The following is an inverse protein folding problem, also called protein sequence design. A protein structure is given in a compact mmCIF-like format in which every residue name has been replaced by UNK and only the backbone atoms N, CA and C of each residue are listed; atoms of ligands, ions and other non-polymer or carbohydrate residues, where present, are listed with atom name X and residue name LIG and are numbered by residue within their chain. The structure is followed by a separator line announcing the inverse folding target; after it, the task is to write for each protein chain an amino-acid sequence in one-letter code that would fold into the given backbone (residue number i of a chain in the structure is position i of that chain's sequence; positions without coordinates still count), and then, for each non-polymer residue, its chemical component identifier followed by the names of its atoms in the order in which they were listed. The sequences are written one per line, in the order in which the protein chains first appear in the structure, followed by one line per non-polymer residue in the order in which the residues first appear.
data_IF_420870283763
#
_entry.id   IF_420870283763
#
_cell.length_a   1.000
_cell.length_b   1.000
_cell.length_c   1.000
_cell.angle_alpha   90.00
_cell.angle_beta   90.00
_cell.angle_gamma   90.00
#
_symmetry.space_group_name_H-M   'P 1'
#
loop_
_entity.id
_entity.type
_entity.pdbx_description
1 polymer ?
#
# COMPACT_ATOMS: atom_id res chain seq x y z
N UNK A 1 10.90 -30.90 -12.48
CA UNK A 1 11.94 -29.92 -11.62
C UNK A 1 13.07 -29.45 -12.84
N UNK A 2 13.45 -28.39 -12.59
CA UNK A 2 14.39 -27.82 -14.15
C UNK A 2 15.87 -28.20 -13.44
N UNK A 3 16.54 -29.08 -14.67
CA UNK A 3 18.42 -29.29 -14.54
C UNK A 3 19.13 -28.62 -14.67
N UNK A 4 18.64 -27.29 -15.40
CA UNK A 4 19.51 -25.97 -15.67
C UNK A 4 20.08 -25.49 -14.39
N UNK A 5 21.03 -24.84 -14.69
CA UNK A 5 22.11 -23.94 -13.23
C UNK A 5 22.26 -22.65 -13.55
N UNK A 6 22.04 -22.54 -14.97
CA UNK A 6 21.83 -20.59 -15.80
C UNK A 6 20.78 -20.67 -16.47
N UNK A 7 19.84 -19.86 -16.53
CA UNK A 7 18.67 -19.58 -17.04
C UNK A 7 18.83 -19.89 -19.11
N UNK A 8 19.90 -19.26 -19.30
CA UNK A 8 20.05 -19.32 -20.59
C UNK A 8 20.52 -20.49 -21.25
N UNK A 9 20.36 -21.55 -20.06
CA UNK A 9 20.71 -23.11 -20.74
C UNK A 9 19.04 -23.93 -20.20
N UNK A 10 18.53 -23.32 -19.77
CA UNK A 10 17.40 -23.90 -19.46
C UNK A 10 15.75 -24.34 -21.00
N UNK A 11 14.98 -25.31 -21.61
CA UNK A 11 14.28 -25.77 -22.12
C UNK A 11 13.11 -24.77 -21.96
N UNK A 12 12.17 -24.45 -23.08
CA UNK A 12 10.85 -23.85 -22.89
C UNK A 12 10.02 -24.49 -22.02
N UNK A 13 10.17 -26.14 -22.26
CA UNK A 13 9.12 -26.68 -21.30
C UNK A 13 9.59 -26.67 -19.52
N UNK A 14 10.64 -26.80 -19.08
CA UNK A 14 11.40 -26.08 -17.95
C UNK A 14 10.65 -25.12 -17.48
N UNK A 15 10.76 -24.08 -18.54
CA UNK A 15 10.43 -22.54 -18.01
C UNK A 15 8.73 -22.26 -17.85
N UNK A 16 7.95 -22.97 -18.65
CA UNK A 16 6.33 -23.42 -18.84
C UNK A 16 6.30 -24.09 -17.39
N UNK A 17 6.79 -25.46 -17.01
CA UNK A 17 6.68 -25.77 -15.60
C UNK A 17 6.94 -24.77 -14.56
N UNK A 18 8.21 -23.87 -14.74
CA UNK A 18 8.56 -23.00 -13.68
C UNK A 18 7.58 -22.07 -13.38
N UNK A 19 7.12 -21.53 -14.50
CA UNK A 19 6.31 -20.20 -14.33
C UNK A 19 4.98 -21.07 -13.94
N UNK A 20 4.18 -21.99 -14.33
CA UNK A 20 3.10 -22.54 -13.69
C UNK A 20 3.31 -22.85 -12.28
N UNK A 21 4.13 -23.48 -11.52
CA UNK A 21 4.53 -23.40 -10.43
C UNK A 21 4.49 -21.85 -10.21
N UNK A 22 5.35 -21.28 -10.19
CA UNK A 22 5.85 -19.94 -9.49
C UNK A 22 4.56 -19.06 -9.19
N UNK A 23 3.62 -19.00 -10.37
CA UNK A 23 2.39 -18.29 -10.86
C UNK A 23 1.16 -19.28 -9.63
N UNK A 24 1.13 -20.52 -9.59
CA UNK A 24 0.59 -21.39 -8.38
C UNK A 24 0.74 -20.87 -6.93
N UNK A 25 2.20 -20.53 -6.60
CA UNK A 25 2.40 -20.79 -5.32
C UNK A 25 2.95 -19.19 -5.08
N UNK A 26 3.27 -18.18 -5.73
CA UNK A 26 2.92 -16.80 -5.45
C UNK A 26 1.21 -16.11 -5.54
N UNK A 27 1.05 -16.46 -6.07
CA UNK A 27 -0.80 -15.79 -6.26
C UNK A 27 -1.52 -16.37 -4.67
N UNK A 28 -1.33 -17.47 -4.60
CA UNK A 28 -1.93 -18.05 -3.28
C UNK A 28 -1.19 -17.38 -2.15
N UNK A 29 -0.42 -17.15 -2.00
CA UNK A 29 0.68 -16.33 -0.53
C UNK A 29 0.67 -15.00 -0.78
N UNK A 30 0.09 -14.30 -2.09
CA UNK A 30 0.52 -12.85 -1.98
C UNK A 30 -0.24 -12.34 -1.05
N UNK A 31 -1.22 -12.51 -1.07
CA UNK A 31 -2.26 -11.47 0.16
C UNK A 31 -1.73 -12.14 1.58
N UNK A 32 -1.22 -13.08 1.74
CA UNK A 32 -1.04 -13.51 3.41
C UNK A 32 0.58 -12.37 3.51
N UNK A 33 1.34 -12.91 2.51
CA UNK A 33 2.43 -11.75 2.38
C UNK A 33 2.21 -10.33 2.69
N UNK A 34 1.19 -9.78 1.82
CA UNK A 34 0.98 -8.42 2.24
C UNK A 34 0.26 -8.11 3.72
N UNK A 35 -0.67 -9.30 4.28
CA UNK A 35 -0.99 -8.72 5.71
C UNK A 35 0.38 -9.18 6.67
N UNK A 36 0.90 -10.46 6.08
CA UNK A 36 2.65 -10.24 7.24
C UNK A 36 2.94 -9.00 7.49
N UNK A 37 3.17 -8.10 6.27
CA UNK A 37 4.05 -6.65 6.28
C UNK A 37 3.38 -5.71 7.29
N UNK A 38 1.72 -5.74 7.17
CA UNK A 38 0.77 -4.69 7.86
C UNK A 38 1.16 -5.51 9.28
N UNK A 39 0.60 -6.42 9.29
CA UNK A 39 1.08 -7.19 10.77
C UNK A 39 2.23 -7.05 11.41
N UNK A 40 3.11 -7.21 10.94
CA UNK A 40 4.99 -6.51 11.38
C UNK A 40 4.57 -5.20 11.72
N UNK A 41 3.71 -4.00 11.77
CA UNK A 41 3.89 -2.88 11.97
C UNK A 41 2.70 -2.89 13.56
N UNK A 42 2.80 -3.87 14.26
CA UNK A 42 2.03 -4.15 15.74
C UNK A 42 3.67 -3.89 16.37
N UNK A 43 2.67 -3.47 18.09
CA UNK A 43 3.83 -3.19 18.97
C UNK A 43 3.82 -1.38 19.29
N UNK A 44 5.35 -1.92 18.12
CA UNK A 44 5.77 0.11 18.99
C UNK A 44 4.77 1.11 18.49
N UNK A 45 4.88 1.90 19.32
CA UNK A 45 4.16 3.14 18.79
C UNK A 45 4.90 4.19 18.18
N UNK A 46 6.35 4.08 18.40
CA UNK A 46 7.01 5.36 17.84
C UNK A 46 6.68 6.62 17.90
N UNK A 47 6.15 6.79 19.55
CA UNK A 47 5.61 8.12 19.61
C UNK A 47 4.29 8.66 19.47
N UNK A 48 3.96 7.31 18.95
CA UNK A 48 2.56 8.03 18.90
C UNK A 48 1.46 7.44 20.05
N UNK A 49 -0.28 7.74 20.12
CA UNK A 49 -0.41 6.88 20.88
C UNK A 49 -1.12 5.32 20.59
N UNK A 50 -1.14 5.15 19.39
CA UNK A 50 -1.33 3.66 18.35
C UNK A 50 -0.31 3.42 17.91
N UNK A 51 0.49 2.02 17.66
CA UNK A 51 0.90 1.34 16.61
C UNK A 51 0.71 2.09 14.74
N UNK A 52 1.81 1.24 14.02
CA UNK A 52 0.93 1.54 12.72
C UNK A 52 0.16 0.77 11.95
N UNK A 53 0.07 -0.49 12.78
CA UNK A 53 -0.66 -1.66 12.18
C UNK A 53 -2.47 -0.82 12.69
N UNK A 54 -2.69 -0.39 13.27
CA UNK A 54 -3.64 0.28 14.02
C UNK A 54 -4.08 1.61 13.61
N UNK A 55 -2.93 2.41 12.89
CA UNK A 55 -3.11 3.31 12.10
C UNK A 55 -3.61 3.48 10.78
N UNK A 56 -3.04 2.18 10.20
CA UNK A 56 -3.67 1.32 8.75
C UNK A 56 -4.76 1.16 9.00
N UNK A 57 -5.27 0.25 9.78
CA UNK A 57 -6.67 -0.12 9.87
C UNK A 57 -7.94 1.16 10.35
N UNK A 58 -7.39 2.16 11.10
CA UNK A 58 -8.63 3.63 11.30
C UNK A 58 -8.35 4.61 9.87
N UNK A 59 -6.95 4.40 9.31
CA UNK A 59 -7.34 5.19 7.81
C UNK A 59 -7.94 4.59 7.09
N UNK A 60 -8.10 2.96 6.52
CA UNK A 60 -9.03 2.42 5.98
C UNK A 60 -10.47 2.59 6.72
N UNK A 61 -10.51 2.44 7.78
CA UNK A 61 -12.15 2.17 8.43
C UNK A 61 -12.64 3.57 8.16
N UNK A 62 -11.92 5.08 7.66
CA UNK A 62 -12.18 5.85 7.60
C UNK A 62 -12.65 6.32 6.20
N UNK A 63 -12.20 6.10 5.17
CA UNK A 63 -12.19 5.85 3.83
C UNK A 63 -13.24 5.09 3.65
N UNK A 64 -13.66 3.75 4.16
CA UNK A 64 -14.75 2.86 4.18
C UNK A 64 -16.06 3.46 4.58
N UNK A 65 -15.82 4.22 5.67
CA UNK A 65 -17.16 4.97 6.45
C UNK A 65 -17.76 6.06 5.03
N UNK A 66 -16.57 6.83 4.53
CA UNK A 66 -16.92 7.70 3.63
C UNK A 66 -17.45 7.36 2.48
N UNK A 67 -17.25 6.03 2.35
CA UNK A 67 -18.26 5.40 1.15
C UNK A 67 -16.91 5.38 -0.10
N UNK A 68 -15.50 5.51 0.27
CA UNK A 68 -14.67 5.22 -1.17
C UNK A 68 -14.21 4.27 -1.61
N UNK A 69 -14.43 4.53 -2.93
CA UNK A 69 -13.90 3.02 -3.95
C UNK A 69 -13.10 1.97 -3.21
N UNK A 70 -13.48 0.55 -3.70
CA UNK A 70 -12.61 -0.39 -3.18
C UNK A 70 -10.60 0.00 -3.35
N UNK A 71 -10.00 0.59 -4.28
CA UNK A 71 -8.91 0.82 -4.08
C UNK A 71 -8.64 2.33 -3.49
N UNK A 72 -9.42 2.86 -3.23
CA UNK A 72 -8.54 3.77 -2.07
C UNK A 72 -8.86 3.20 -0.78
N UNK A 73 -10.02 2.49 -0.03
CA UNK A 73 -9.57 1.59 1.18
C UNK A 73 -8.79 0.65 0.99
N UNK A 74 -8.06 -0.27 -0.01
CA UNK A 74 -7.03 -0.57 0.09
C UNK A 74 -5.71 0.00 0.00
N UNK A 75 -5.77 1.15 -0.65
CA UNK A 75 -4.62 2.32 -0.42
C UNK A 75 -4.65 2.66 0.36
N UNK A 76 -5.60 3.26 1.82
CA UNK A 76 -5.78 3.45 2.71
C UNK A 76 -5.33 2.47 3.62
N UNK A 77 -5.80 1.35 3.56
CA UNK A 77 -5.17 -0.17 4.85
C UNK A 77 -3.60 -0.19 4.22
N UNK A 78 -3.33 -0.07 3.47
CA UNK A 78 -1.63 -0.50 3.17
C UNK A 78 -0.98 0.30 2.25
N UNK A 79 -0.93 2.16 2.60
CA UNK A 79 -0.23 2.93 2.53
C UNK A 79 1.09 3.26 3.16
N UNK A 80 0.61 2.30 4.10
CA UNK A 80 1.93 2.56 5.07
C UNK A 80 3.37 1.14 5.06
N UNK A 81 2.88 0.26 4.28
CA UNK A 81 3.23 -1.41 4.61
C UNK A 81 4.49 -1.21 4.05
N UNK A 82 5.81 -0.44 3.66
CA UNK A 82 6.54 -0.14 3.11
C UNK A 82 7.57 0.22 4.04
N UNK A 83 6.89 0.94 5.36
CA UNK A 83 7.67 1.32 6.93
C UNK A 83 8.71 0.45 7.34
N UNK A 84 8.24 -0.88 6.98
CA UNK A 84 8.99 -2.12 7.27
C UNK A 84 10.20 -2.50 7.03
N UNK A 85 9.93 -1.96 5.48
CA UNK A 85 11.31 -2.10 5.00
C UNK A 85 12.35 -1.58 4.44
N UNK A 86 11.56 0.11 4.69
CA UNK A 86 12.32 1.05 3.56
C UNK A 86 11.71 2.43 4.07
N UNK A 87 11.99 2.69 5.28
CA UNK A 87 11.33 3.54 6.19
C UNK A 87 11.07 4.99 5.22
N UNK A 88 12.20 5.38 4.88
CA UNK A 88 12.99 6.81 4.09
C UNK A 88 12.04 6.68 2.98
N UNK A 89 11.55 6.14 2.19
CA UNK A 89 10.68 6.18 1.10
C UNK A 89 9.43 4.51 0.70
N UNK A 90 8.91 4.37 2.05
CA UNK A 90 7.82 3.83 2.38
C UNK A 90 7.04 4.11 1.25
N UNK A 91 6.41 5.03 0.93
CA UNK A 91 5.54 5.53 -0.28
C UNK A 91 5.56 4.93 -1.06
N UNK A 92 6.56 5.27 -1.73
CA UNK A 92 7.17 4.25 -3.07
C UNK A 92 7.36 3.02 -3.17
N UNK A 93 7.64 2.55 -2.08
CA UNK A 93 7.49 0.99 -2.00
C UNK A 93 6.23 0.16 -1.60
N UNK A 94 5.70 0.95 -1.04
CA UNK A 94 4.32 0.35 -0.67
C UNK A 94 3.34 0.37 -2.45
N UNK A 95 3.69 1.68 -2.81
CA UNK A 95 3.37 2.02 -4.16
C UNK A 95 3.66 1.08 -4.97
N UNK A 96 4.91 0.86 -5.12
CA UNK A 96 5.42 -0.30 -6.03
C UNK A 96 4.90 -1.78 -5.66
N UNK A 97 4.52 -2.33 -4.38
CA UNK A 97 3.95 -3.61 -3.97
C UNK A 97 2.27 -3.42 -4.19
N UNK A 98 1.39 -2.45 -4.73
CA UNK A 98 0.11 -2.22 -4.93
C UNK A 98 -0.15 -1.86 -6.11
N UNK A 99 0.56 -1.13 -7.31
CA UNK A 99 0.36 -0.68 -8.48
C UNK A 99 -0.15 -1.41 -9.55
N UNK A 100 0.29 -2.95 -9.21
CA UNK A 100 -0.26 -3.76 -10.71
C UNK A 100 -1.29 -3.94 -10.00
N UNK A 101 -1.86 -3.82 -8.71
CA UNK A 101 -3.73 -4.49 -8.90
C UNK A 101 -4.43 -2.92 -8.45
N UNK A 102 -3.94 -1.85 -8.16
CA UNK A 102 -4.56 -0.73 -8.10
C UNK A 102 -5.21 0.24 -9.06
N UNK A 103 -5.95 1.05 -9.41
CA UNK A 103 -6.00 1.97 -10.28
C UNK A 103 -5.12 3.17 -10.25
N UNK A 104 -4.91 4.10 -11.54
CA UNK A 104 -4.17 4.92 -11.01
C UNK A 104 -3.80 6.31 -10.14
N UNK A 105 -5.24 6.76 -10.17
CA UNK A 105 -5.28 7.41 -8.90
C UNK A 105 -4.99 6.95 -7.49
N UNK A 106 -5.36 5.54 -6.96
CA UNK A 106 -4.72 5.46 -5.46
C UNK A 106 -3.64 4.79 -5.72
N UNK A 107 -3.00 4.52 -6.34
CA UNK A 107 -1.45 4.09 -6.73
C UNK A 107 -0.82 5.51 -6.65
N UNK A 108 -1.10 6.48 -7.02
CA UNK A 108 -0.74 8.04 -7.15
C UNK A 108 -0.51 7.87 -6.05
N UNK A 109 -2.13 8.54 -5.56
CA UNK A 109 -2.09 8.65 -3.83
C UNK A 109 -1.12 8.18 -2.80
N UNK A 110 -0.66 6.62 -2.83
CA UNK A 110 -0.25 6.04 -2.21
C UNK A 110 1.38 6.33 -1.92
N UNK A 111 1.61 6.57 -3.81
CA UNK A 111 3.17 6.85 -4.09
C UNK A 111 3.46 8.15 -3.33
N UNK A 112 2.94 9.22 -3.51
CA UNK A 112 3.04 10.59 -2.59
C UNK A 112 2.56 10.95 -0.85
N UNK A 113 1.68 10.02 -0.83
CA UNK A 113 0.95 10.44 0.54
C UNK A 113 2.16 10.90 1.79
N UNK A 114 3.48 9.98 1.75
CA UNK A 114 4.87 11.18 2.64
C UNK A 114 4.25 12.38 2.32
N UNK A 115 4.74 12.99 1.17
CA UNK A 115 5.09 14.46 0.81
C UNK A 115 3.48 15.29 1.14
N UNK A 116 2.76 14.69 0.83
CA UNK A 116 1.21 14.81 1.26
C UNK A 116 1.03 15.40 2.52
N UNK A 117 1.11 14.15 3.42
CA UNK A 117 0.67 14.06 4.74
C UNK A 117 1.93 15.33 5.79
N UNK A 118 3.27 15.28 5.27
CA UNK A 118 4.00 16.21 5.46
C UNK A 118 3.71 18.10 5.60
N UNK A 119 2.10 18.61 4.73
CA UNK A 119 1.35 19.25 4.95
C UNK A 119 0.62 19.96 6.30
N UNK A 120 0.93 18.38 7.69
CA UNK A 120 -0.33 18.60 8.56
C UNK A 120 1.03 18.88 9.56
N UNK A 121 2.44 18.51 9.48
CA UNK A 121 3.56 18.72 10.56
C UNK A 121 4.75 19.17 9.79
N UNK A 122 5.16 19.40 8.54
CA UNK A 122 6.46 19.73 8.67
C UNK A 122 6.86 21.76 8.93
N UNK A 123 5.90 21.99 9.08
CA UNK A 123 6.01 23.07 10.10
C UNK A 123 6.77 23.21 11.30
N UNK A 124 5.99 22.44 12.13
CA UNK A 124 6.74 22.13 13.32
C UNK A 124 8.49 21.24 12.95
N UNK A 125 8.45 20.86 12.06
CA UNK A 125 10.01 20.75 12.18
C UNK A 125 10.84 21.59 11.28
N UNK A 126 10.18 22.81 10.95
CA UNK A 126 10.90 23.55 10.53
C UNK A 126 11.36 23.82 8.70
N UNK A 127 10.71 22.50 8.25
CA UNK A 127 10.39 21.47 6.65
C UNK A 127 9.44 22.63 5.86
N UNK A 128 9.19 22.43 4.65
CA UNK A 128 8.10 22.93 3.85
C UNK A 128 6.93 22.33 3.82
N UNK A 129 5.94 22.74 4.75
CA UNK A 129 4.91 22.19 4.51
C UNK A 129 3.87 21.88 3.02
N UNK A 130 4.55 22.84 2.15
CA UNK A 130 3.84 22.98 0.55
C UNK A 130 4.51 22.19 -0.35
N UNK A 131 5.76 21.46 0.09
CA UNK A 131 6.67 20.69 -0.79
C UNK A 131 5.51 19.92 -2.07
N UNK A 132 4.68 19.48 -0.91
CA UNK A 132 3.29 19.00 -2.47
C UNK A 132 2.71 19.98 -3.45
N UNK A 133 2.86 21.23 -3.45
CA UNK A 133 2.67 21.80 -4.25
C UNK A 133 3.43 21.63 -5.81
N UNK A 134 4.70 21.23 -5.93
CA UNK A 134 5.17 20.53 -7.19
C UNK A 134 4.45 19.65 -7.97
N UNK A 135 3.20 18.94 -7.20
CA UNK A 135 1.89 18.16 -7.83
C UNK A 135 1.03 19.03 -8.26
N UNK A 136 0.98 20.16 -7.70
CA UNK A 136 -0.52 20.86 -7.79
C UNK A 136 -1.06 21.19 -9.30
N UNK A 137 -0.49 20.47 -10.74
CA UNK A 137 -1.05 20.05 -12.04
C UNK A 137 -1.40 18.89 -11.69
N UNK A 138 -0.86 17.60 -11.00
CA UNK A 138 -1.22 16.60 -11.47
C UNK A 138 -3.09 16.20 -11.45
N UNK A 139 -3.54 15.45 -12.37
CA UNK A 139 -4.91 15.50 -11.77
C UNK A 139 -5.55 14.73 -10.11
N UNK A 140 -4.65 14.40 -9.63
CA UNK A 140 -4.98 13.35 -8.68
C UNK A 140 -4.03 14.43 -7.22
N UNK A 141 -4.11 15.32 -7.04
CA UNK A 141 -2.94 15.97 -6.56
C UNK A 141 -4.37 16.71 -5.52
N UNK A 142 -5.31 16.66 -6.02
CA UNK A 142 -6.29 16.95 -4.67
C UNK A 142 -7.29 15.32 -4.02
N UNK A 143 -7.09 14.31 -4.61
CA UNK A 143 -7.36 13.33 -3.79
C UNK A 143 -6.22 12.64 -2.94
N UNK A 144 -5.14 13.22 -2.84
CA UNK A 144 -4.08 12.61 -2.26
C UNK A 144 -4.30 13.74 -1.27
N UNK A 145 -4.36 14.96 -1.17
CA UNK A 145 -4.38 16.16 -0.30
C UNK A 145 -5.92 15.89 0.52
N UNK A 146 -6.91 14.89 0.18
CA UNK A 146 -8.09 14.69 0.70
C UNK A 146 -7.79 13.22 1.30
N UNK A 147 -7.11 13.04 0.78
CA UNK A 147 -6.82 11.25 1.27
C UNK A 147 -5.77 11.70 2.46
N UNK A 148 -4.43 12.40 3.09
CA UNK A 148 -4.09 12.65 3.85
C UNK A 148 -4.80 13.49 5.05
N UNK A 149 -5.50 14.43 4.35
CA UNK A 149 -6.86 15.52 5.35
C UNK A 149 -7.37 14.61 6.37
N UNK A 150 -8.34 14.09 5.17
CA UNK A 150 -9.74 12.94 5.97
C UNK A 150 -9.00 11.49 6.08
N UNK A 151 -8.05 11.10 6.40
CA UNK A 151 -8.13 9.62 6.61
C UNK A 151 -6.70 9.43 7.39
N UNK A 152 -5.42 9.90 6.95
CA UNK A 152 -4.48 9.17 7.12
C UNK A 152 -3.81 10.38 8.40
N UNK A 153 -3.61 11.50 8.13
CA UNK A 153 -3.41 12.22 9.87
C UNK A 153 -4.10 12.14 10.76
N UNK A 154 -5.42 11.98 10.86
CA UNK A 154 -6.36 11.48 11.95
C UNK A 154 -6.52 10.40 12.01
N UNK A 155 -5.90 9.66 11.92
CA UNK A 155 -5.57 8.30 12.12
C UNK A 155 -4.81 7.25 13.04
N UNK A 156 -4.60 8.67 14.24
CA UNK A 156 -3.70 8.57 15.72
C UNK A 156 -4.62 8.46 16.77
N UNK A 157 -5.67 8.15 16.96
CA UNK A 157 -6.95 8.58 18.29
C UNK A 157 -6.66 6.96 18.71
N UNK A 158 -6.94 6.65 19.78
CA UNK A 158 -6.38 5.44 20.86
C UNK A 158 -8.35 4.86 20.91
N UNK A 159 -9.08 6.06 21.00
CA UNK A 159 -10.20 5.90 20.79
C UNK A 159 -11.57 5.64 20.10
N UNK A 160 -10.86 5.70 18.57
CA UNK A 160 -11.37 5.52 17.36
C UNK A 160 -12.35 4.40 17.52
N UNK A 161 -13.65 4.30 17.04
CA UNK A 161 -14.12 2.87 16.59
C UNK A 161 -13.47 2.16 14.94
N UNK A 162 -12.76 1.50 15.45
CA UNK A 162 -11.41 1.40 14.48
C UNK A 162 -12.38 -0.42 14.08
N UNK A 163 -12.31 -0.42 13.17
CA UNK A 163 -13.12 -1.55 11.97
C UNK A 163 -11.82 -2.84 12.13
N UNK A 164 -12.09 -4.01 12.28
CA UNK A 164 -10.82 -5.13 12.61
C UNK A 164 -10.44 -5.27 11.14
N UNK A 165 -9.09 -5.77 11.01
CA UNK A 165 -9.14 -6.70 9.74
C UNK A 165 -9.51 -7.24 8.47
N UNK A 166 -10.53 -8.09 9.26
CA UNK A 166 -11.21 -8.87 8.34
C UNK A 166 -12.78 -8.18 7.46
N UNK A 167 -12.87 -7.39 8.17
CA UNK A 167 -13.52 -6.39 7.56
C UNK A 167 -13.09 -6.03 6.12
N UNK A 168 -11.83 -5.40 5.92
CA UNK A 168 -10.99 -4.82 4.74
C UNK A 168 -10.33 -6.48 4.06
N UNK A 169 -10.28 -7.12 4.59
CA UNK A 169 -9.83 -8.83 3.62
C UNK A 169 -10.86 -8.95 2.19
N UNK A 170 -11.76 -9.01 2.76
CA UNK A 170 -12.20 -9.18 1.11
C UNK A 170 -12.10 -8.26 0.30
N UNK A 171 -11.45 -7.02 0.55
CA UNK A 171 -11.47 -6.32 -0.34
C UNK A 171 -9.85 -6.36 -1.32
N UNK A 172 -9.11 -6.61 0.21
CA UNK A 172 -8.04 -6.64 -0.51
C UNK A 172 -7.79 -7.84 -1.08
N UNK A 173 -8.71 -9.56 -0.93
CA UNK A 173 -9.08 -10.39 -2.03
C UNK A 173 -9.10 -10.10 -3.26
N UNK A 174 -9.98 -9.24 -3.37
CA UNK A 174 -10.22 -8.69 -4.87
C UNK A 174 -9.72 -8.46 -5.80
N UNK A 175 -9.11 -6.67 -5.01
CA UNK A 175 -8.36 -6.31 -5.75
C UNK A 175 -6.95 -7.43 -5.82
N UNK A 176 -6.21 -7.98 -5.10
CA UNK A 176 -5.08 -8.45 -5.14
C UNK A 176 -5.80 -9.98 -6.61
N UNK A 177 -6.64 -10.15 -6.27
CA UNK A 177 -7.16 -11.18 -7.51
C UNK A 177 -7.09 -10.56 -9.07
N UNK A 178 -7.22 -9.48 -9.24
CA UNK A 178 -7.19 -8.81 -10.98
C UNK A 178 -5.80 -9.10 -11.43
N UNK A 179 -5.91 -9.18 -12.67
CA UNK A 179 -5.30 -9.56 -14.00
C UNK A 179 -4.00 -8.43 -13.33
N UNK A 180 -3.13 -8.77 -12.84
CA UNK A 180 -1.63 -8.11 -12.77
C UNK A 180 -1.23 -6.86 -13.67
N UNK A 181 -1.07 -5.56 -13.63
CA UNK A 181 -0.11 -5.05 -14.70
C UNK A 181 1.24 -5.48 -14.46
N UNK A 182 1.76 -5.85 -15.05
CA UNK A 182 3.06 -5.98 -15.02
C UNK A 182 4.24 -7.35 -15.76
N UNK A 183 5.20 -6.91 -15.86
CA UNK A 183 6.25 -8.57 -15.87
C UNK A 183 5.66 -9.09 -17.76
N UNK A 184 5.93 -8.60 -18.94
CA UNK A 184 6.19 -9.31 -20.05
C UNK A 184 4.74 -9.27 -20.52
N UNK A 185 3.30 -8.49 -20.14
CA UNK A 185 2.26 -8.90 -20.30
C UNK A 185 1.83 -6.82 -20.65
N UNK A 186 2.12 -6.45 -21.59
CA UNK A 186 1.76 -5.14 -22.12
C UNK A 186 1.61 -5.20 -23.39
#
# INVERSE_FOLDING_TARGET
MASFIRMDQGTTEEFEHIVDRANAHLHVHLVDNVFGLLRSMQGDTLGYRIDRYEHSLQSATRALREGARIDMVVAALLHDVGDVIAPANHSELAAAILEPYLDPEATWVVRHHGVFQGYHYWDKLGLDKNARDQYRDNPYFDAASHFCAAWDQVAFDPSYDTLPLETFEPMVREVFARPASGFGTD
#
